data_IF_561578897307
#
_entry.id   IF_561578897307
#
_cell.length_a   1.000
_cell.length_b   1.000
_cell.length_c   1.000
_cell.angle_alpha   90.00
_cell.angle_beta   90.00
_cell.angle_gamma   90.00
#
_symmetry.space_group_name_H-M   'P 1'
#
loop_
_entity.id
_entity.type
_entity.pdbx_description
1 polymer ?
#
# COMPACT_ATOMS: atom_id res chain seq x y z
N UNK A 1 8.64 -15.65 16.82
CA UNK A 1 9.74 -16.14 15.56
C UNK A 1 9.52 -14.58 15.30
N UNK A 2 10.57 -14.14 14.28
CA UNK A 2 10.68 -12.86 13.54
C UNK A 2 10.68 -13.41 11.80
N UNK A 3 9.97 -12.27 11.61
CA UNK A 3 9.86 -12.59 9.91
C UNK A 3 10.14 -11.33 9.11
N UNK A 4 11.06 -10.79 8.29
CA UNK A 4 10.86 -9.42 7.55
C UNK A 4 10.38 -9.36 6.22
N UNK A 5 9.65 -8.48 5.78
CA UNK A 5 8.74 -8.57 4.51
C UNK A 5 9.05 -7.95 3.91
N UNK A 6 9.17 -7.52 2.44
CA UNK A 6 8.88 -6.13 1.51
C UNK A 6 7.70 -5.88 1.02
N UNK A 7 7.82 -4.79 1.68
CA UNK A 7 5.93 -4.31 0.67
C UNK A 7 6.01 -3.17 0.03
N UNK A 8 6.27 -3.71 -1.48
CA UNK A 8 6.56 -2.61 -2.58
C UNK A 8 5.16 -2.04 -2.79
N UNK A 9 6.48 -0.84 -3.35
CA UNK A 9 5.14 0.39 -3.64
C UNK A 9 4.70 0.14 -5.45
N UNK A 10 3.61 0.97 -5.59
CA UNK A 10 2.85 1.13 -6.72
C UNK A 10 3.21 2.09 -7.56
N UNK A 11 3.00 2.39 -8.98
CA UNK A 11 2.73 3.49 -9.74
C UNK A 11 1.37 3.14 -10.24
N UNK A 12 0.77 4.46 -10.61
CA UNK A 12 0.15 4.28 -11.98
C UNK A 12 0.76 5.34 -13.30
N UNK A 13 1.12 4.41 -14.46
CA UNK A 13 1.41 4.62 -14.99
C UNK A 13 0.48 5.72 -16.21
N UNK A 14 -0.90 5.53 -15.76
CA UNK A 14 -1.63 6.16 -16.37
C UNK A 14 -3.02 6.26 -15.35
N UNK A 15 -3.93 7.53 -15.28
CA UNK A 15 -5.18 7.31 -14.72
C UNK A 15 -5.61 8.36 -15.27
N UNK A 16 -7.03 7.61 -15.05
CA UNK A 16 -8.56 8.33 -15.88
C UNK A 16 -9.45 8.16 -15.02
N UNK A 17 -9.98 9.32 -14.49
CA UNK A 17 -11.42 9.38 -13.71
C UNK A 17 -12.57 9.51 -14.64
N UNK A 18 -13.38 8.13 -14.94
CA UNK A 18 -14.48 8.01 -15.86
C UNK A 18 -15.63 8.72 -15.37
N UNK A 19 -15.98 9.10 -13.92
CA UNK A 19 -17.16 9.59 -13.43
C UNK A 19 -17.09 9.59 -12.05
N UNK A 20 -18.39 10.16 -11.27
CA UNK A 20 -18.72 10.17 -9.81
C UNK A 20 -19.95 8.78 -10.06
N UNK A 21 -19.85 8.22 -9.16
CA UNK A 21 -20.47 7.12 -8.39
C UNK A 21 -21.67 7.21 -7.48
N UNK A 22 -22.83 6.76 -7.60
CA UNK A 22 -23.87 7.29 -6.41
C UNK A 22 -23.63 6.98 -5.04
N UNK A 23 -22.59 6.35 -4.74
CA UNK A 23 -21.57 5.83 -3.37
C UNK A 23 -20.66 7.04 -3.07
N UNK A 24 -20.82 8.28 -3.90
CA UNK A 24 -19.72 9.40 -3.06
C UNK A 24 -18.32 8.70 -4.52
N UNK A 25 -17.74 7.73 -4.80
CA UNK A 25 -16.42 7.63 -5.20
C UNK A 25 -16.50 8.01 -6.61
N UNK A 26 -15.12 7.80 -7.07
CA UNK A 26 -15.23 7.79 -8.76
C UNK A 26 -15.28 6.30 -9.31
N UNK A 27 -15.22 6.20 -10.96
CA UNK A 27 -14.58 4.92 -11.08
C UNK A 27 -13.49 5.70 -11.81
N UNK A 28 -12.49 4.81 -11.79
CA UNK A 28 -11.18 4.74 -12.55
C UNK A 28 -10.62 4.09 -13.35
N UNK A 29 -10.29 4.44 -14.39
CA UNK A 29 -9.14 3.36 -15.25
C UNK A 29 -7.94 4.03 -15.17
N UNK A 30 -7.10 2.83 -14.78
CA UNK A 30 -5.60 2.73 -14.72
C UNK A 30 -4.68 1.89 -15.06
N UNK A 31 -3.60 2.02 -15.49
CA UNK A 31 -2.36 1.00 -15.13
C UNK A 31 -1.51 0.92 -13.97
N UNK A 32 -1.57 0.14 -13.24
CA UNK A 32 -0.83 -0.22 -11.98
C UNK A 32 0.32 -0.80 -12.12
N UNK A 33 1.75 -0.49 -11.69
CA UNK A 33 3.14 -0.79 -11.92
C UNK A 33 3.55 -1.04 -10.62
N UNK A 34 3.99 -2.38 -9.74
CA UNK A 34 4.92 -2.57 -9.20
C UNK A 34 6.28 -2.24 -9.52
N UNK A 35 6.98 -1.46 -8.45
CA UNK A 35 8.04 -0.89 -8.43
C UNK A 35 9.25 -1.49 -7.47
N UNK A 36 10.45 -1.25 -7.71
CA UNK A 36 11.34 -1.87 -6.52
C UNK A 36 11.53 -1.03 -5.24
N UNK A 37 10.94 -0.21 -5.03
CA UNK A 37 10.67 1.05 -3.87
C UNK A 37 10.05 -0.01 -3.31
N UNK A 38 10.16 -0.07 -1.37
CA UNK A 38 9.52 -0.65 -0.94
C UNK A 38 9.48 -0.62 0.95
N UNK A 39 8.58 -0.52 1.53
CA UNK A 39 9.11 -0.59 3.01
C UNK A 39 9.43 -1.92 3.06
N UNK A 40 10.06 -1.61 4.55
CA UNK A 40 10.56 -3.20 5.20
C UNK A 40 9.42 -3.14 6.45
N UNK A 41 8.71 -3.95 6.21
CA UNK A 41 7.96 -4.50 7.68
C UNK A 41 8.43 -5.96 8.47
N UNK A 42 8.93 -5.87 9.75
CA UNK A 42 9.28 -6.72 10.61
C UNK A 42 7.76 -6.88 11.36
N UNK A 43 7.92 -8.52 11.42
CA UNK A 43 6.59 -9.04 12.30
C UNK A 43 7.60 -9.47 13.36
N UNK A 44 7.04 -9.72 14.82
CA UNK A 44 7.32 -10.41 15.80
C UNK A 44 6.11 -10.87 16.58
N UNK A 45 5.98 -12.14 17.13
CA UNK A 45 5.35 -12.79 18.14
C UNK A 45 5.19 -11.73 19.29
N UNK A 46 4.27 -11.23 19.49
CA UNK A 46 3.56 -10.10 20.68
C UNK A 46 2.59 -10.80 21.77
N UNK A 47 2.85 -10.76 22.70
CA UNK A 47 1.03 -10.63 23.84
C UNK A 47 0.40 -9.58 23.07
N UNK A 48 0.42 -8.66 22.50
CA UNK A 48 -0.63 -7.52 22.14
C UNK A 48 0.20 -6.63 20.78
N UNK A 49 -0.54 -5.90 20.24
CA UNK A 49 -0.21 -5.47 19.03
C UNK A 49 0.39 -3.86 19.52
N UNK A 50 1.76 -3.59 18.93
CA UNK A 50 2.29 -2.54 18.82
C UNK A 50 2.87 -2.09 17.65
N UNK A 51 3.01 -0.64 17.08
CA UNK A 51 3.26 -0.56 15.53
C UNK A 51 4.62 0.79 16.14
N UNK A 52 5.47 0.74 15.46
CA UNK A 52 6.60 1.60 15.12
C UNK A 52 7.06 1.89 13.79
N UNK A 53 7.39 3.04 13.56
CA UNK A 53 7.98 3.73 12.33
C UNK A 53 9.02 4.36 12.59
N UNK A 54 9.76 4.71 10.96
CA UNK A 54 11.27 5.06 10.83
C UNK A 54 10.64 6.57 10.87
N UNK A 55 9.64 6.81 9.99
CA UNK A 55 9.30 7.87 9.33
C UNK A 55 7.75 8.14 9.49
N UNK A 56 6.90 9.45 10.38
CA UNK A 56 5.54 9.58 11.06
C UNK A 56 4.85 10.21 9.73
#
# INVERSE_FOLDING_TARGET
MKVVERAYAKINLGLKVLGRRPDGYHEVLTVMQTVDLYDEVTLEEAEGISLTCSDP
#
